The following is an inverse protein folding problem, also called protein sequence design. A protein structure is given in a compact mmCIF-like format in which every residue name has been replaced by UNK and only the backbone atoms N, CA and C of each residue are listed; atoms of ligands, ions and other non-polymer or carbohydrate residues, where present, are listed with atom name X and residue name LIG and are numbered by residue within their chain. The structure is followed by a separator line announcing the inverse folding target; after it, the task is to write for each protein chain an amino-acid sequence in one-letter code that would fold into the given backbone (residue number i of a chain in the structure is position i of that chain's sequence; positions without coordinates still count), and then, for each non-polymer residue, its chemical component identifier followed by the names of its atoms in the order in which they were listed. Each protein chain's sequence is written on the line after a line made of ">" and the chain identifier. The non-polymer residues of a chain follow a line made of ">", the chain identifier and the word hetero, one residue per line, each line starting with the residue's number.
data_IF_222821343981
#
_entry.id   IF_222821343981
#
_cell.length_a   1.000
_cell.length_b   1.000
_cell.length_c   1.000
_cell.angle_alpha   90.00
_cell.angle_beta   90.00
_cell.angle_gamma   90.00
#
_symmetry.space_group_name_H-M   'P 1'
#
loop_
_entity.id
_entity.type
_entity.pdbx_description
1 polymer ?
#
# COMPACT_ATOMS: atom_id res chain seq x y z
N UNK A 1 -17.92 -7.41 1.43
CA UNK A 1 -17.89 -5.74 1.16
C UNK A 1 -16.63 -5.33 0.23
N UNK A 2 -16.87 -5.04 -1.18
CA UNK A 2 -15.47 -4.39 -1.55
C UNK A 2 -15.60 -3.55 -1.26
N UNK A 3 -14.04 -2.79 -1.11
CA UNK A 3 -13.89 -1.15 -1.18
C UNK A 3 -12.76 -1.05 -2.20
N UNK A 4 -13.79 -0.42 -2.91
CA UNK A 4 -12.55 0.24 -4.23
C UNK A 4 -12.23 1.14 -4.21
N UNK A 5 -10.91 0.95 -4.71
CA UNK A 5 -9.75 2.77 -5.50
C UNK A 5 -9.86 3.10 -4.32
N UNK A 6 -8.55 3.09 -3.78
CA UNK A 6 -7.61 3.88 -2.81
C UNK A 6 -6.89 4.04 -3.55
N UNK A 7 -6.93 5.55 -4.32
CA UNK A 7 -5.92 6.71 -4.77
C UNK A 7 -5.30 7.70 -4.19
N UNK A 8 -4.41 8.19 -3.89
CA UNK A 8 -3.85 8.95 -3.25
C UNK A 8 -2.32 9.52 -3.90
N UNK A 9 -2.40 10.86 -3.82
CA UNK A 9 -1.04 11.43 -4.16
C UNK A 9 -0.02 11.65 -3.07
N UNK A 10 1.07 11.63 -3.73
CA UNK A 10 1.69 11.21 -2.21
C UNK A 10 3.27 11.35 -2.95
N UNK A 11 4.50 12.34 -2.27
CA UNK A 11 5.77 12.56 -2.64
C UNK A 11 5.68 13.01 -3.91
N UNK A 12 5.22 13.91 -4.83
CA UNK A 12 5.07 14.00 -6.59
C UNK A 12 4.82 12.52 -7.86
N UNK A 13 4.26 12.09 -7.10
CA UNK A 13 3.76 10.34 -7.72
C UNK A 13 2.27 10.44 -6.98
N UNK A 14 1.82 9.53 -7.32
CA UNK A 14 0.40 8.65 -7.80
C UNK A 14 0.34 7.13 -6.99
N UNK A 15 -0.62 6.78 -6.11
CA UNK A 15 -0.60 5.20 -6.05
C UNK A 15 -1.98 5.02 -5.92
N UNK A 16 -2.28 3.50 -6.54
CA UNK A 16 -3.84 3.06 -6.90
C UNK A 16 -3.69 1.80 -6.22
N UNK A 17 -4.98 1.51 -5.39
CA UNK A 17 -5.26 -0.12 -4.46
C UNK A 17 -6.13 -0.78 -4.96
N UNK A 18 -6.55 -1.72 -4.49
CA UNK A 18 -8.07 -2.23 -4.33
C UNK A 18 -7.49 -3.08 -3.03
N UNK A 19 -8.68 -2.99 -1.94
CA UNK A 19 -8.97 -3.84 -0.86
C UNK A 19 -10.57 -5.05 -0.87
N UNK A 20 -10.40 -5.83 -1.11
CA UNK A 20 -11.55 -6.69 -0.78
C UNK A 20 -11.56 -7.60 0.56
N UNK A 21 -12.74 -7.47 1.28
CA UNK A 21 -13.25 -8.35 2.60
C UNK A 21 -14.08 -9.15 2.16
N UNK A 22 -13.81 -10.21 2.29
CA UNK A 22 -14.69 -11.44 2.35
C UNK A 22 -15.07 -11.75 3.66
N UNK A 23 -16.43 -11.51 4.08
CA UNK A 23 -16.96 -12.22 5.16
C UNK A 23 -17.36 -13.59 5.24
N UNK A 24 -17.52 -14.62 5.76
CA UNK A 24 -17.91 -15.70 6.00
C UNK A 24 -18.70 -15.85 7.44
N UNK A 25 -20.05 -16.37 7.02
CA UNK A 25 -21.08 -16.76 8.74
C UNK A 25 -20.08 -17.95 9.52
N UNK A 26 -19.71 -17.39 10.85
CA UNK A 26 -19.22 -18.38 11.50
C UNK A 26 -17.30 -18.55 11.14
N UNK A 27 -17.08 -17.76 10.86
CA UNK A 27 -15.31 -17.47 10.47
C UNK A 27 -15.04 -16.03 10.22
N UNK A 28 -13.85 -16.07 10.98
CA UNK A 28 -12.90 -14.87 10.70
C UNK A 28 -12.94 -14.01 8.92
N UNK A 29 -13.11 -12.45 8.96
CA UNK A 29 -13.37 -12.27 8.06
C UNK A 29 -11.87 -12.28 7.15
N UNK A 30 -11.46 -12.24 6.38
CA UNK A 30 -10.17 -12.37 5.33
C UNK A 30 -10.07 -10.69 4.65
N UNK A 31 -9.41 -10.40 4.68
CA UNK A 31 -8.90 -9.28 3.97
C UNK A 31 -7.89 -9.55 2.96
N UNK A 32 -7.92 -9.07 1.45
CA UNK A 32 -7.11 -9.09 0.56
C UNK A 32 -6.72 -7.68 -0.33
N UNK A 33 -5.92 -7.35 -0.67
CA UNK A 33 -5.32 -6.27 -1.53
C UNK A 33 -4.03 -5.93 -1.66
N UNK A 34 -3.89 -5.43 -3.01
CA UNK A 34 -2.85 -4.45 -3.25
C UNK A 34 -2.76 -3.16 -3.19
N UNK A 35 -1.66 -2.60 -3.29
CA UNK A 35 -0.82 -1.03 -3.78
C UNK A 35 -0.10 -0.74 -4.26
N UNK A 36 -0.45 -0.17 -5.56
CA UNK A 36 0.85 0.25 -6.51
C UNK A 36 0.89 1.80 -6.15
N UNK A 37 2.20 1.67 -6.32
CA UNK A 37 2.76 3.26 -6.61
C UNK A 37 3.89 3.78 -7.64
N UNK A 38 3.02 4.01 -8.45
CA UNK A 38 4.57 5.08 -9.51
C UNK A 38 4.88 6.08 -9.33
N UNK A 39 5.96 6.62 -9.97
CA UNK A 39 6.72 7.92 -9.63
C UNK A 39 6.67 8.19 -8.58
N UNK A 40 7.34 7.82 -7.88
CA UNK A 40 7.23 8.60 -6.18
C UNK A 40 8.75 9.08 -6.18
N UNK A 41 8.83 10.18 -5.99
CA UNK A 41 9.98 10.81 -5.80
C UNK A 41 11.20 10.52 -4.76
N UNK A 42 12.23 9.91 -5.14
CA UNK A 42 13.24 9.85 -4.08
C UNK A 42 14.14 10.72 -3.36
N UNK A 43 13.93 11.94 -4.42
CA UNK A 43 14.29 13.22 -3.54
C UNK A 43 13.25 13.93 -1.98
N UNK A 44 12.38 13.47 -2.54
CA UNK A 44 11.19 14.00 -1.63
C UNK A 44 10.32 12.67 -0.69
N UNK A 45 11.00 11.54 -0.22
CA UNK A 45 11.11 10.57 0.12
C UNK A 45 13.29 10.98 1.12
N UNK A 46 13.56 11.07 0.35
CA UNK A 46 14.61 11.46 1.04
C UNK A 46 14.95 12.71 1.95
N UNK A 47 14.06 13.66 1.56
CA UNK A 47 13.75 15.09 2.60
C UNK A 47 12.89 14.13 3.65
N UNK A 48 12.06 13.71 3.34
CA UNK A 48 11.11 13.08 4.54
C UNK A 48 11.39 11.99 5.61
N UNK A 49 12.62 11.25 5.43
CA UNK A 49 13.04 10.21 6.13
C UNK A 49 14.42 10.27 6.31
N UNK A 50 15.42 11.51 6.00
CA UNK A 50 16.86 12.22 6.16
C UNK A 50 18.03 11.21 5.62
N UNK A 51 17.76 10.81 4.53
CA UNK A 51 18.41 10.09 3.47
C UNK A 51 19.75 10.79 2.89
N UNK A 52 20.73 11.01 3.11
CA UNK A 52 21.54 11.80 3.05
C UNK A 52 22.10 11.40 1.01
N UNK A 53 21.72 10.74 0.16
CA UNK A 53 21.83 10.61 -0.76
C UNK A 53 20.28 11.20 -1.53
N UNK A 54 19.86 12.18 -2.00
CA UNK A 54 19.22 12.45 -2.46
C UNK A 54 19.47 12.50 -4.20
N UNK A 55 19.95 11.25 -4.79
CA UNK A 55 20.38 11.00 -6.41
C UNK A 55 18.73 11.44 -6.63
N UNK A 56 18.54 12.06 -7.82
CA UNK A 56 17.21 12.45 -8.47
C UNK A 56 16.49 11.12 -9.03
N UNK A 57 15.48 10.82 -9.06
CA UNK A 57 15.23 9.48 -9.46
C UNK A 57 13.60 9.13 -8.81
N UNK A 58 13.01 8.38 -9.47
CA UNK A 58 11.42 7.61 -9.35
C UNK A 58 11.62 6.33 -8.71
N UNK A 59 10.85 6.14 -7.77
CA UNK A 59 10.65 4.57 -7.34
C UNK A 59 8.75 4.10 -7.48
N UNK A 60 9.33 3.08 -8.65
CA UNK A 60 7.64 1.90 -8.39
C UNK A 60 7.96 1.34 -7.32
N UNK A 61 6.67 0.76 -7.24
CA UNK A 61 6.49 -0.73 -6.43
C UNK A 61 5.04 -0.70 -5.85
N UNK A 62 4.89 -2.35 -5.44
CA UNK A 62 3.94 -2.85 -5.29
C UNK A 62 3.46 -3.34 -3.85
N UNK A 63 2.81 -3.34 -3.22
CA UNK A 63 2.85 -4.22 -1.66
C UNK A 63 1.10 -4.84 -2.18
N UNK A 64 1.42 -6.33 -2.22
CA UNK A 64 0.01 -7.25 -1.80
C UNK A 64 0.58 -7.85 -0.81
N UNK A 65 -1.23 -7.92 0.03
CA UNK A 65 -1.20 -8.58 1.57
C UNK A 65 -2.31 -9.03 1.26
N UNK A 66 -2.01 -10.44 2.14
CA UNK A 66 -3.16 -11.24 2.91
C UNK A 66 -3.51 -11.10 4.51
N UNK A 67 -4.44 -11.29 4.64
CA UNK A 67 -4.89 -11.57 6.57
C UNK A 67 -5.97 -11.37 6.47
N UNK A 68 -5.91 -11.65 8.45
CA UNK A 68 -7.65 -11.89 8.90
C UNK A 68 -7.86 -10.78 9.24
N UNK A 69 -9.12 -10.11 9.67
CA UNK A 69 -9.55 -8.97 10.10
C UNK A 69 -9.33 -9.05 12.05
N UNK A 70 -8.80 -7.85 12.20
CA UNK A 70 -8.39 -8.48 13.47
C UNK A 70 -7.43 -8.83 14.21
N UNK A 71 -6.21 -9.56 12.80
CA UNK A 71 -4.73 -9.42 13.64
C UNK A 71 -3.52 -9.16 12.26
N UNK A 72 -3.44 -7.77 12.79
CA UNK A 72 -2.69 -7.32 12.15
C UNK A 72 -1.34 -8.13 12.06
N UNK A 73 -0.88 -9.18 12.75
CA UNK A 73 0.29 -10.25 11.95
C UNK A 73 0.08 -11.17 11.43
N UNK A 74 -1.46 -11.08 10.70
CA UNK A 74 -1.62 -11.96 9.57
C UNK A 74 -1.28 -11.45 8.60
N UNK A 75 -0.77 -10.22 8.24
CA UNK A 75 -0.87 -9.49 7.22
C UNK A 75 0.55 -9.73 6.80
N UNK A 76 0.71 -10.91 5.80
CA UNK A 76 2.13 -11.10 4.65
C UNK A 76 2.30 -10.91 4.07
N UNK A 77 3.12 -9.69 3.36
CA UNK A 77 3.70 -9.35 2.20
C UNK A 77 5.18 -9.36 1.69
#
# INVERSE_FOLDING_TARGET
>A
HVVSDLQFRTLQGSGAGTITVTERPGLASKVEGGIMWNDLSLSEIGKKFGFEKSKGGKVRGRLDFTGIAGDARALNG
#
